data_IF_197425022805
#
_entry.id   IF_197425022805
#
_cell.length_a   1.000
_cell.length_b   1.000
_cell.length_c   1.000
_cell.angle_alpha   90.00
_cell.angle_beta   90.00
_cell.angle_gamma   90.00
#
_symmetry.space_group_name_H-M   'P 1'
#
loop_
_entity.id
_entity.type
_entity.pdbx_description
1 polymer ?
#
# COMPACT_ATOMS: atom_id res chain seq x y z
N UNK A 1 -9.77 11.52 8.95
CA UNK A 1 -9.08 10.68 9.72
C UNK A 1 -7.71 10.79 8.51
N UNK A 2 -6.71 10.88 9.51
CA UNK A 2 -5.80 11.13 8.81
C UNK A 2 -4.94 9.77 8.80
N UNK A 3 -4.92 9.37 7.46
CA UNK A 3 -3.85 7.81 7.00
C UNK A 3 -2.75 8.19 6.02
N UNK A 4 -1.44 7.78 6.32
CA UNK A 4 -0.37 7.34 5.60
C UNK A 4 -0.79 6.15 4.33
N UNK A 5 -1.01 6.08 3.64
CA UNK A 5 -1.10 4.52 2.72
C UNK A 5 0.40 4.31 2.03
N UNK A 6 0.68 2.92 2.17
CA UNK A 6 1.99 2.45 1.48
C UNK A 6 2.12 1.63 0.39
N UNK A 7 2.13 1.58 -0.44
CA UNK A 7 2.12 0.59 -1.31
C UNK A 7 3.66 0.48 -2.06
N UNK A 8 3.96 -1.29 -2.23
CA UNK A 8 5.47 -1.52 -2.19
C UNK A 8 5.09 -3.19 -2.97
N UNK A 9 4.52 -4.16 -3.14
CA UNK A 9 3.58 -5.04 -3.60
C UNK A 9 3.91 -5.66 -5.17
N UNK A 10 4.51 -4.17 -5.81
CA UNK A 10 4.67 -4.53 -7.24
C UNK A 10 6.14 -3.93 -7.29
N UNK A 11 5.91 -3.81 -9.33
CA UNK A 11 6.67 -2.77 -9.44
C UNK A 11 6.42 -0.82 -9.07
N UNK A 12 5.14 -0.50 -8.78
CA UNK A 12 4.77 0.25 -8.26
C UNK A 12 5.14 0.57 -6.98
N UNK A 13 5.90 1.50 -6.84
CA UNK A 13 6.57 1.83 -5.03
C UNK A 13 5.41 3.40 -4.99
N UNK A 14 5.15 3.61 -3.45
CA UNK A 14 4.24 4.94 -3.73
C UNK A 14 3.55 5.20 -2.24
N UNK A 15 3.35 5.82 -2.09
CA UNK A 15 2.61 6.79 -1.00
C UNK A 15 1.17 7.67 -1.05
N UNK A 16 0.50 7.69 -0.19
CA UNK A 16 -0.95 8.44 -0.45
C UNK A 16 -0.96 9.03 0.69
N UNK A 17 -1.13 10.40 0.83
CA UNK A 17 -1.54 10.76 1.88
C UNK A 17 -2.93 11.55 2.31
N UNK A 18 -4.20 10.91 3.43
CA UNK A 18 -5.21 11.22 3.60
C UNK A 18 -5.39 11.83 4.44
N UNK A 19 -5.88 13.25 4.28
CA UNK A 19 -5.94 14.39 5.51
C UNK A 19 -8.18 14.63 5.68
N UNK A 20 -8.66 14.37 6.93
CA UNK A 20 -9.76 13.96 6.90
C UNK A 20 -10.62 13.76 5.60
N UNK A 21 -10.11 12.12 5.52
CA UNK A 21 -10.61 11.07 4.82
C UNK A 21 -10.64 11.88 3.35
N UNK A 22 -10.23 12.86 2.90
CA UNK A 22 -9.81 12.90 1.98
C UNK A 22 -8.41 12.97 0.92
N UNK A 23 -8.10 12.05 0.20
CA UNK A 23 -6.90 11.90 -0.55
C UNK A 23 -6.31 13.43 -0.95
N UNK A 24 -5.05 14.00 -0.12
CA UNK A 24 -4.73 15.00 -0.73
C UNK A 24 -3.12 15.03 -1.67
N UNK A 25 -2.76 14.01 -1.40
CA UNK A 25 -1.71 14.15 -2.66
C UNK A 25 -1.09 12.19 -2.79
N UNK A 26 -1.08 11.85 -4.22
CA UNK A 26 -1.17 10.61 -4.33
C UNK A 26 0.93 10.93 -5.02
N UNK A 27 1.77 9.90 -4.70
CA UNK A 27 3.05 9.93 -5.53
C UNK A 27 3.39 8.48 -5.67
N UNK A 28 3.94 8.43 -6.90
CA UNK A 28 4.06 6.52 -7.01
C UNK A 28 4.83 6.88 -8.15
N UNK A 29 5.84 5.98 -8.18
CA UNK A 29 6.74 5.84 -9.15
C UNK A 29 6.66 4.06 -9.59
N UNK A 30 7.14 4.11 -10.68
CA UNK A 30 6.51 2.45 -11.30
C UNK A 30 7.84 3.06 -12.32
N UNK A 31 9.15 2.00 -11.18
CA UNK A 31 10.07 1.39 -11.85
C UNK A 31 10.53 0.47 -11.25
N UNK A 32 11.27 -0.59 -11.99
CA UNK A 32 11.78 -1.86 -10.53
C UNK A 32 13.24 -1.48 -9.80
N UNK A 33 12.83 -1.73 -8.86
CA UNK A 33 14.27 -2.11 -8.21
C UNK A 33 14.24 -0.88 -7.28
N UNK A 34 13.58 0.02 -7.24
CA UNK A 34 13.84 1.32 -7.13
C UNK A 34 12.87 1.56 -5.06
N UNK A 35 12.28 0.62 -4.82
CA UNK A 35 11.45 0.96 -3.62
C UNK A 35 12.14 1.13 -2.74
N UNK A 36 13.51 0.21 -2.31
CA UNK A 36 14.41 0.87 -1.11
C UNK A 36 15.23 2.05 -0.92
N UNK A 37 15.32 3.03 -2.00
CA UNK A 37 15.79 3.82 -1.91
C UNK A 37 15.14 5.11 -1.94
N UNK A 38 13.95 5.27 -2.84
CA UNK A 38 12.60 6.16 -3.13
C UNK A 38 11.54 5.97 -2.01
N UNK A 39 11.12 5.14 -1.63
CA UNK A 39 10.15 4.71 -0.86
C UNK A 39 9.91 5.71 0.63
N UNK A 40 11.31 5.88 1.19
CA UNK A 40 11.18 6.89 2.29
C UNK A 40 11.27 8.03 2.17
N UNK A 41 12.18 8.60 0.88
CA UNK A 41 11.81 9.82 0.30
C UNK A 41 10.68 10.37 0.05
N UNK A 42 9.67 9.42 -0.92
CA UNK A 42 8.07 9.88 -0.89
C UNK A 42 7.30 10.07 -0.30
N UNK A 43 8.01 9.53 0.56
CA UNK A 43 6.86 9.37 2.43
C UNK A 43 7.07 10.97 3.43
N UNK A 44 8.28 11.04 3.34
CA UNK A 44 9.00 12.08 3.60
C UNK A 44 8.19 13.73 3.16
N UNK A 45 8.45 13.60 1.77
CA UNK A 45 8.34 14.70 0.87
C UNK A 45 6.98 14.95 0.83
N UNK A 46 5.66 13.66 0.59
CA UNK A 46 4.53 13.86 1.20
C UNK A 46 3.94 14.81 2.33
N UNK A 47 4.74 14.21 3.51
CA UNK A 47 4.50 14.69 4.69
C UNK A 47 4.40 16.17 4.98
N UNK A 48 5.99 15.83 4.06
CA UNK A 48 6.96 17.92 4.44
C UNK A 48 5.50 18.77 3.60
N UNK A 49 5.24 18.38 2.27
CA UNK A 49 4.43 19.53 1.26
C UNK A 49 3.21 19.34 2.45
N UNK A 50 2.89 18.82 3.24
CA UNK A 50 1.40 18.87 3.86
C UNK A 50 1.68 19.51 5.35
N UNK A 51 3.02 19.83 5.64
CA UNK A 51 3.60 20.12 7.06
C UNK A 51 2.75 19.08 8.05
N UNK A 52 3.40 18.00 7.72
CA UNK A 52 2.11 16.77 8.64
C UNK A 52 3.64 16.12 9.28
N UNK A 53 3.74 16.14 10.47
CA UNK A 53 4.57 14.93 11.28
C UNK A 53 4.07 14.11 11.40
N UNK A 54 4.69 12.30 11.89
CA UNK A 54 4.06 11.60 11.53
C UNK A 54 2.80 11.43 13.02
N UNK A 55 3.44 11.87 13.98
CA UNK A 55 2.57 11.96 15.32
C UNK A 55 0.97 12.33 14.72
N UNK A 56 1.18 13.42 14.39
CA UNK A 56 -0.32 13.88 13.84
C UNK A 56 -1.27 13.00 12.78
N UNK A 57 -0.84 11.53 12.14
CA UNK A 57 -1.43 10.94 11.65
C UNK A 57 -1.66 9.96 12.66
N UNK A 58 -3.36 9.18 12.52
CA UNK A 58 -3.98 7.95 13.25
C UNK A 58 -3.70 7.22 12.29
N UNK A 59 -2.93 6.67 11.37
CA UNK A 59 -2.44 5.19 11.36
C UNK A 59 -1.85 5.32 9.72
N UNK A 60 -0.98 3.98 9.89
CA UNK A 60 -0.31 3.84 8.53
C UNK A 60 -0.90 2.31 7.94
N UNK A 61 -1.40 2.58 6.84
CA UNK A 61 -2.00 1.53 5.61
C UNK A 61 -1.11 1.17 4.91
N UNK A 62 -0.88 -0.60 4.51
CA UNK A 62 0.46 -0.84 3.94
C UNK A 62 0.23 -2.19 3.26
N UNK A 63 0.44 -2.30 2.01
CA UNK A 63 -0.08 -3.59 1.17
C UNK A 63 0.54 -4.78 1.97
N UNK A 64 0.05 -5.98 2.33
CA UNK A 64 0.89 -7.06 3.24
C UNK A 64 1.05 -7.91 2.38
N UNK A 65 1.10 -8.29 1.31
CA UNK A 65 0.62 -9.07 0.40
C UNK A 65 -0.38 -9.84 -0.28
N UNK A 66 -0.13 -10.87 -0.93
CA UNK A 66 0.95 -11.28 -1.45
C UNK A 66 1.90 -10.06 -2.24
N UNK A 67 3.15 -10.66 -3.24
CA UNK A 67 3.88 -9.72 -4.23
C UNK A 67 5.18 -9.81 -3.73
N UNK A 68 5.85 -8.35 -4.38
CA UNK A 68 7.75 -8.90 -4.41
C UNK A 68 7.61 -8.67 -2.81
N UNK A 69 8.59 -9.89 -2.49
CA UNK A 69 9.33 -9.81 -1.70
C UNK A 69 10.36 -9.13 -1.41
N UNK A 70 10.59 -8.57 -2.08
CA UNK A 70 11.59 -7.57 -1.28
C UNK A 70 11.08 -6.41 -1.36
N UNK A 71 10.30 -5.61 -2.37
CA UNK A 71 9.41 -4.64 -1.99
C UNK A 71 8.24 -4.76 -0.93
N UNK A 72 7.57 -5.94 -0.67
CA UNK A 72 6.48 -5.91 0.69
C UNK A 72 7.55 -5.48 2.17
N UNK A 73 9.00 -6.40 2.01
CA UNK A 73 9.42 -6.11 3.09
C UNK A 73 10.07 -4.69 3.38
N UNK A 74 10.28 -3.61 2.16
CA UNK A 74 10.67 -2.69 2.32
C UNK A 74 9.60 -1.16 3.27
N UNK A 75 8.46 -1.95 2.37
CA UNK A 75 7.26 -0.88 2.59
C UNK A 75 6.49 -1.51 4.14
N UNK A 76 6.62 -2.85 4.31
CA UNK A 76 6.35 -3.13 5.58
C UNK A 76 7.47 -2.91 6.81
N UNK A 77 8.53 -2.73 6.74
CA UNK A 77 9.59 -2.44 7.57
C UNK A 77 9.57 -0.72 7.62
N UNK A 78 9.45 0.28 6.67
CA UNK A 78 9.24 1.65 6.66
C UNK A 78 7.60 1.76 7.69
N UNK A 79 6.99 1.14 7.44
CA UNK A 79 5.30 0.95 8.01
C UNK A 79 5.68 0.61 9.49
N UNK A 80 6.02 -0.14 9.34
CA UNK A 80 6.45 -0.32 10.82
C UNK A 80 7.23 0.55 11.80
N UNK A 81 8.27 0.84 11.75
CA UNK A 81 8.86 2.00 11.93
C UNK A 81 8.56 3.59 12.10
N UNK A 82 7.68 3.92 11.22
CA UNK A 82 7.05 5.27 11.23
C UNK A 82 5.65 5.14 12.06
N UNK A 83 4.68 4.08 12.22
CA UNK A 83 3.90 3.58 12.74
C UNK A 83 4.66 3.67 14.72
N UNK A 84 5.48 3.04 15.21
CA UNK A 84 6.41 2.86 16.46
C UNK A 84 6.53 4.59 16.51
N UNK A 85 7.42 5.10 15.81
CA UNK A 85 7.57 6.73 15.90
C UNK A 85 6.62 7.46 15.99
N UNK A 86 5.50 7.12 15.32
CA UNK A 86 4.21 7.90 16.16
C UNK A 86 3.59 7.62 17.18
N UNK A 87 3.71 6.35 17.30
CA UNK A 87 2.61 5.82 18.53
C UNK A 87 1.48 5.61 18.28
N UNK A 88 1.31 5.28 16.25
CA UNK A 88 0.13 5.08 15.55
C UNK A 88 -0.16 3.68 15.55
N UNK A 89 -1.51 3.07 14.82
CA UNK A 89 -1.73 2.00 14.36
C UNK A 89 -0.88 1.25 13.25
N UNK A 90 -0.43 0.60 12.75
CA UNK A 90 -0.15 0.09 11.56
C UNK A 90 -1.34 -0.80 11.34
N UNK A 91 -1.94 -0.83 9.66
CA UNK A 91 -3.21 -1.36 9.26
C UNK A 91 -2.30 -2.06 8.03
N UNK A 92 -2.23 -3.66 8.62
CA UNK A 92 -1.91 -4.38 6.96
C UNK A 92 -3.25 -4.40 6.52
N UNK A 93 -2.98 -4.09 4.87
CA UNK A 93 -3.96 -4.58 3.94
C UNK A 93 -3.84 -5.61 2.98
N UNK A 94 -4.24 -6.58 2.64
CA UNK A 94 -4.09 -7.90 1.95
C UNK A 94 -4.19 -7.17 0.43
N UNK A 95 -2.84 -7.49 -0.34
CA UNK A 95 -2.79 -6.84 -1.78
C UNK A 95 -3.94 -7.40 -3.08
N UNK A 96 -4.19 -8.40 -2.73
CA UNK A 96 -5.49 -8.75 -3.59
C UNK A 96 -6.87 -7.81 -2.64
N UNK A 97 -7.14 -7.66 -2.15
CA UNK A 97 -8.28 -6.78 -1.52
C UNK A 97 -8.02 -5.13 -2.20
N UNK A 98 -6.34 -4.81 -2.20
CA UNK A 98 -6.11 -3.29 -3.08
C UNK A 98 -6.89 -3.68 -3.78
N UNK A 99 -6.22 -4.53 -4.74
CA UNK A 99 -6.29 -4.71 -6.29
C UNK A 99 -7.50 -4.24 -6.88
N UNK A 100 -8.83 -5.04 -5.75
CA UNK A 100 -10.30 -5.66 -6.29
C UNK A 100 -10.99 -4.40 -5.94
N UNK A 101 -10.44 -3.30 -5.59
CA UNK A 101 -11.13 -2.06 -4.88
C UNK A 101 -11.48 -0.92 -6.13
N UNK A 102 -10.33 -1.83 -7.09
CA UNK A 102 -10.81 -1.06 -8.32
C UNK A 102 -11.48 -1.92 -9.82
N UNK A 103 -12.12 -2.93 -9.00
CA UNK A 103 -12.95 -3.29 -9.84
C UNK A 103 -14.81 -3.37 -9.41
N UNK A 104 -15.31 -3.11 -10.29
CA UNK A 104 -16.53 -2.74 -9.65
C UNK A 104 -17.44 -4.03 -10.96
N UNK A 105 -17.93 -5.25 -10.55
CA UNK A 105 -18.18 -6.41 -11.08
C UNK A 105 -18.70 -7.15 -10.22
N UNK A 106 -19.98 -7.67 -10.08
CA UNK A 106 -21.00 -8.43 -9.64
C UNK A 106 -20.68 -10.15 -10.30
N UNK A 107 -20.93 -10.86 -9.04
CA UNK A 107 -20.74 -12.37 -9.39
C UNK A 107 -19.46 -12.67 -8.70
N UNK A 108 -19.44 -14.40 -9.01
CA UNK A 108 -17.49 -14.70 -8.62
C UNK A 108 -16.45 -14.18 -10.15
N UNK A 109 -15.56 -13.73 -9.70
CA UNK A 109 -14.53 -13.80 -10.60
C UNK A 109 -13.25 -13.44 -9.43
N UNK A 110 -11.99 -13.70 -9.95
CA UNK A 110 -10.49 -13.79 -9.79
C UNK A 110 -9.57 -12.64 -10.02
N UNK A 111 -9.03 -12.49 -9.23
CA UNK A 111 -8.15 -11.61 -9.22
C UNK A 111 -6.78 -11.98 -9.48
N UNK A 112 -5.62 -11.60 -10.05
CA UNK A 112 -4.55 -12.60 -10.46
C UNK A 112 -3.60 -11.28 -10.17
N UNK A 113 -2.06 -11.92 -9.65
CA UNK A 113 -1.00 -10.40 -9.72
C UNK A 113 0.17 -11.84 -9.80
N UNK A 114 0.76 -11.12 -11.37
CA UNK A 114 1.94 -12.22 -11.68
C UNK A 114 2.91 -11.94 -10.48
N UNK A 115 3.50 -13.48 -10.38
CA UNK A 115 4.88 -13.93 -9.36
C UNK A 115 5.61 -13.66 -10.00
N UNK A 116 6.24 -14.23 -10.59
CA UNK A 116 8.04 -14.82 -11.61
C UNK A 116 7.13 -16.23 -12.24
N UNK A 117 7.86 -16.04 -13.30
CA UNK A 117 7.94 -16.77 -14.07
C UNK A 117 6.45 -17.42 -15.26
N UNK A 118 5.90 -18.29 -15.16
CA UNK A 118 4.23 -18.19 -15.23
C UNK A 118 3.61 -18.79 -13.96
N UNK A 119 3.97 -17.89 -12.56
CA UNK A 119 2.91 -18.13 -11.98
C UNK A 119 2.61 -16.68 -11.14
N UNK A 120 1.41 -16.86 -10.97
CA UNK A 120 0.48 -15.72 -10.38
C UNK A 120 -0.12 -16.26 -8.77
N UNK A 121 0.16 -15.28 -7.88
CA UNK A 121 -1.29 -15.19 -6.99
C UNK A 121 -2.79 -15.07 -7.56
N UNK A 122 -3.60 -15.41 -6.74
CA UNK A 122 -4.16 -15.58 -7.24
C UNK A 122 -5.64 -15.32 -6.19
N UNK A 123 -6.90 -14.78 -6.21
CA UNK A 123 -8.15 -14.92 -5.12
C UNK A 123 -9.61 -14.67 -5.60
N UNK A 124 -10.12 -15.66 -5.05
CA UNK A 124 -11.61 -15.79 -5.43
C UNK A 124 -12.36 -14.62 -5.08
N UNK A 125 -13.43 -13.82 -5.60
CA UNK A 125 -13.94 -12.75 -4.91
C UNK A 125 -15.62 -12.75 -5.13
N UNK A 126 -16.71 -12.66 -5.08
CA UNK A 126 -18.01 -12.44 -5.13
C UNK A 126 -18.49 -11.06 -4.92
N UNK A 127 -18.70 -10.52 -5.74
CA UNK A 127 -19.55 -9.34 -5.61
C UNK A 127 -18.47 -8.59 -5.25
N UNK A 128 -17.58 -7.95 -4.77
CA UNK A 128 -16.10 -7.68 -4.57
C UNK A 128 -16.12 -8.12 -2.70
N UNK A 129 -16.51 -9.15 -2.59
CA UNK A 129 -16.05 -9.49 -1.11
C UNK A 129 -15.12 -10.97 -1.29
N UNK A 130 -14.36 -10.80 -0.74
CA UNK A 130 -13.43 -12.64 -0.30
C UNK A 130 -14.27 -13.40 -0.60
N UNK A 131 -14.34 -14.53 -1.51
CA UNK A 131 -15.06 -16.25 -1.32
C UNK A 131 -13.68 -17.04 -1.17
N UNK A 132 -13.84 -17.69 -0.87
CA UNK A 132 -13.35 -18.91 -0.32
C UNK A 132 -13.63 -20.25 -1.22
#
# INVERSE_FOLDING_TARGET
MNILAIESASTICGAALFLDNKLVELDEINQPRIHGERLPLVVHDLLLNHSMQVTELEGIAVSSGPGSYTGLRIGMSLAKGLAMAGNIPLIPVPTMEVMNRSISQNGVYWVLLHSHKNMVFSQRFNSGKPDS
#
